data_IF_762747725997
#
_entry.id   IF_762747725997
#
_cell.length_a   1.000
_cell.length_b   1.000
_cell.length_c   1.000
_cell.angle_alpha   90.00
_cell.angle_beta   90.00
_cell.angle_gamma   90.00
#
_symmetry.space_group_name_H-M   'P 1'
#
loop_
_entity.id
_entity.type
_entity.pdbx_description
1 polymer ?
#
# COMPACT_ATOMS: atom_id res chain seq x y z
N UNK A 1 2.30 3.55 2.92
CA UNK A 1 2.46 2.60 3.92
C UNK A 1 0.92 2.79 4.48
N UNK A 2 0.14 1.35 4.71
CA UNK A 2 -0.86 1.34 5.58
C UNK A 2 -0.53 1.06 6.76
N UNK A 3 -0.39 1.73 7.36
CA UNK A 3 -0.36 2.01 9.02
C UNK A 3 -1.71 1.39 9.56
N UNK A 4 -1.45 0.13 10.43
CA UNK A 4 -1.90 -0.88 11.15
C UNK A 4 -2.48 0.21 12.49
N UNK A 5 -4.00 0.03 13.13
CA UNK A 5 -4.09 1.62 13.88
C UNK A 5 -4.13 1.34 15.15
N UNK A 6 -2.79 1.10 16.05
CA UNK A 6 -2.58 0.52 17.19
C UNK A 6 -1.66 2.63 17.75
N UNK A 7 -2.13 3.70 16.94
CA UNK A 7 -1.83 4.96 17.09
C UNK A 7 -3.05 5.37 18.36
N UNK A 8 -2.60 5.91 19.35
CA UNK A 8 -3.29 6.29 20.48
C UNK A 8 -3.24 7.72 20.12
N UNK A 9 -4.19 9.11 20.47
CA UNK A 9 -4.22 10.05 20.61
C UNK A 9 -2.84 10.99 21.33
N UNK A 10 -2.58 10.18 22.45
CA UNK A 10 -1.79 10.71 23.24
C UNK A 10 -0.21 10.78 22.97
N UNK A 11 0.20 9.82 22.12
CA UNK A 11 1.47 9.55 21.64
C UNK A 11 2.00 10.12 20.12
N UNK A 12 0.61 10.81 19.37
CA UNK A 12 1.08 11.84 18.28
C UNK A 12 1.09 12.94 18.01
N UNK A 13 2.36 13.08 17.52
CA UNK A 13 2.71 14.93 16.61
C UNK A 13 1.28 15.11 16.40
N UNK A 14 1.57 16.68 16.71
CA UNK A 14 0.82 17.00 15.60
C UNK A 14 0.86 17.55 14.10
N UNK A 15 2.26 16.80 13.48
CA UNK A 15 2.46 16.36 12.27
C UNK A 15 1.65 15.29 11.67
N UNK A 16 2.09 14.45 12.87
CA UNK A 16 1.71 13.03 12.67
C UNK A 16 -0.28 13.24 12.25
N UNK A 17 -0.97 13.68 13.47
CA UNK A 17 -2.03 14.04 13.35
C UNK A 17 -2.24 14.57 11.83
N UNK A 18 -1.82 15.83 11.51
CA UNK A 18 -1.87 16.25 10.18
C UNK A 18 -1.99 15.24 9.12
N UNK A 19 -0.94 14.41 8.62
CA UNK A 19 -0.51 12.97 7.50
C UNK A 19 -1.80 12.22 8.22
N UNK A 20 -2.39 11.91 9.22
CA UNK A 20 -3.41 10.91 9.07
C UNK A 20 -4.49 11.89 9.09
N UNK A 21 -4.74 13.05 9.05
CA UNK A 21 -6.30 14.02 8.74
C UNK A 21 -6.27 13.75 7.22
N UNK A 22 -4.97 13.80 6.34
CA UNK A 22 -5.00 13.50 4.75
C UNK A 22 -5.26 12.26 4.51
N UNK A 23 -4.56 11.31 5.07
CA UNK A 23 -4.86 10.01 4.54
C UNK A 23 -5.81 9.51 4.76
N UNK A 24 -6.79 9.88 6.04
CA UNK A 24 -8.15 9.57 6.00
C UNK A 24 -9.10 10.67 5.25
N UNK A 25 -8.72 11.36 4.57
CA UNK A 25 -9.35 12.55 4.04
C UNK A 25 -9.05 11.83 2.41
N UNK A 26 -7.71 10.96 1.81
CA UNK A 26 -7.72 10.21 0.64
C UNK A 26 -8.59 9.19 0.85
N UNK A 27 -8.74 8.68 1.86
CA UNK A 27 -9.40 6.93 1.96
C UNK A 27 -10.83 7.24 1.60
N UNK A 28 -11.54 8.56 2.27
CA UNK A 28 -13.15 8.84 2.26
C UNK A 28 -13.18 9.24 0.79
N UNK A 29 -12.03 10.07 0.45
CA UNK A 29 -12.46 10.24 -1.65
C UNK A 29 -11.98 9.03 -2.24
N UNK A 30 -11.87 7.70 -1.77
CA UNK A 30 -12.14 6.47 -2.47
C UNK A 30 -13.42 6.71 -3.01
N UNK A 31 -13.91 6.52 -1.88
CA UNK A 31 -15.56 5.84 -1.63
C UNK A 31 -16.47 7.09 -2.20
N UNK A 32 -15.78 8.22 -2.08
CA UNK A 32 -16.64 9.16 -3.34
C UNK A 32 -17.15 8.78 -4.57
N UNK A 33 -16.42 8.01 -4.92
CA UNK A 33 -16.54 7.68 -6.61
C UNK A 33 -17.24 5.83 -6.58
N UNK A 34 -18.09 6.13 -7.02
CA UNK A 34 -19.19 5.27 -7.94
C UNK A 34 -18.62 4.80 -9.02
N UNK A 35 -17.87 3.38 -8.80
CA UNK A 35 -17.06 2.75 -9.66
C UNK A 35 -17.90 2.21 -10.58
N UNK A 36 -18.26 2.61 -11.69
CA UNK A 36 -18.99 1.85 -13.07
C UNK A 36 -17.98 1.66 -13.49
N UNK A 37 -18.66 0.17 -14.08
CA UNK A 37 -17.45 -0.85 -15.11
C UNK A 37 -18.36 -1.51 -16.36
N UNK A 38 -18.29 -1.06 -17.08
CA UNK A 38 -18.94 -1.39 -18.58
C UNK A 38 -20.77 -1.15 -18.41
N UNK A 39 -20.48 0.30 -17.53
CA UNK A 39 -22.46 0.15 -17.19
C UNK A 39 -22.63 -0.82 -16.43
N UNK A 40 -21.81 -1.28 -15.31
CA UNK A 40 -22.73 -1.83 -14.48
C UNK A 40 -21.95 -1.31 -12.70
N UNK A 41 -22.40 -1.28 -11.89
CA UNK A 41 -21.55 -1.18 -10.57
C UNK A 41 -20.83 -2.20 -10.53
N UNK A 42 -19.29 -2.13 -9.90
CA UNK A 42 -18.67 -2.49 -9.57
C UNK A 42 -18.59 -4.11 -8.60
N UNK A 43 -19.38 -3.99 -7.86
CA UNK A 43 -19.55 -4.65 -6.97
C UNK A 43 -21.30 -5.44 -6.41
N UNK A 44 -21.80 -4.80 -7.94
CA UNK A 44 -23.15 -4.89 -7.62
C UNK A 44 -24.29 -4.84 -6.76
N UNK A 45 -24.23 -3.33 -5.80
CA UNK A 45 -24.33 -2.82 -4.92
C UNK A 45 -25.99 -2.07 -5.85
N UNK A 46 -26.87 -1.89 -4.36
CA UNK A 46 -28.10 -0.95 -4.70
C UNK A 46 -27.66 0.37 -5.27
N UNK A 47 -27.73 1.19 -6.54
CA UNK A 47 -27.88 2.07 -6.54
C UNK A 47 -27.82 3.36 -5.47
N UNK A 48 -28.63 3.29 -5.11
CA UNK A 48 -29.25 4.52 -4.35
C UNK A 48 -28.14 4.25 -2.56
N UNK A 49 -27.79 2.93 -2.05
CA UNK A 49 -26.76 3.06 -1.26
C UNK A 49 -25.81 3.62 -1.62
N UNK A 50 -24.93 3.00 -3.09
CA UNK A 50 -23.79 3.69 -3.48
C UNK A 50 -23.79 4.70 -3.68
N UNK A 51 -25.09 5.56 -4.04
CA UNK A 51 -24.57 7.14 -4.20
C UNK A 51 -24.67 7.77 -3.12
N UNK A 52 -25.64 6.97 -1.74
CA UNK A 52 -25.68 7.69 -0.53
C UNK A 52 -23.84 7.63 0.49
N UNK A 53 -23.12 6.27 -0.01
CA UNK A 53 -22.18 6.09 0.57
C UNK A 53 -21.30 7.22 -0.29
N UNK A 54 -21.12 7.09 -1.52
CA UNK A 54 -20.61 8.12 -2.26
C UNK A 54 -20.78 10.08 -1.39
N UNK A 55 -21.77 10.22 -1.52
CA UNK A 55 -21.72 11.10 -0.65
C UNK A 55 -21.51 11.59 0.65
N UNK A 56 -21.42 10.50 1.14
CA UNK A 56 -20.99 10.47 2.60
C UNK A 56 -19.43 10.86 2.53
N UNK A 57 -18.97 9.87 1.70
CA UNK A 57 -17.89 9.90 1.93
C UNK A 57 -16.39 11.10 1.24
N UNK A 58 -17.23 11.89 -0.19
CA UNK A 58 -17.24 12.92 -0.18
C UNK A 58 -17.42 14.09 1.18
N UNK A 59 -18.52 14.16 1.70
CA UNK A 59 -18.69 15.10 2.73
C UNK A 59 -17.82 14.85 3.64
N UNK A 60 -17.36 13.59 4.18
CA UNK A 60 -16.39 13.73 5.45
C UNK A 60 -14.67 13.79 4.46
N UNK A 61 -14.76 13.68 3.63
CA UNK A 61 -12.95 14.07 2.68
C UNK A 61 -12.60 15.42 3.05
N UNK A 62 -14.31 16.49 2.59
CA UNK A 62 -13.97 17.84 2.50
C UNK A 62 -14.19 18.46 4.06
N UNK A 63 -14.89 17.63 4.88
CA UNK A 63 -14.81 17.92 6.38
C UNK A 63 -13.15 17.79 6.60
N UNK A 64 -12.72 16.79 6.88
CA UNK A 64 -11.32 16.36 6.92
C UNK A 64 -10.05 17.57 6.01
N UNK A 65 -10.29 17.61 4.96
CA UNK A 65 -9.48 18.71 4.43
C UNK A 65 -9.28 20.39 4.81
N UNK A 66 -10.59 20.42 5.11
CA UNK A 66 -10.98 21.55 5.74
C UNK A 66 -10.47 21.77 7.32
N UNK A 67 -10.96 20.82 8.27
CA UNK A 67 -10.91 21.26 9.39
C UNK A 67 -9.70 20.30 10.39
N UNK A 68 -9.02 19.26 8.89
CA UNK A 68 -7.36 18.77 9.76
C UNK A 68 -7.52 17.96 10.93
N UNK A 69 -6.81 18.52 11.43
CA UNK A 69 -6.24 17.54 13.03
C UNK A 69 -7.75 17.75 13.78
N UNK A 70 -8.22 18.97 14.40
CA UNK A 70 -9.47 18.90 14.81
C UNK A 70 -10.49 18.28 14.56
N UNK A 71 -10.73 17.96 13.35
CA UNK A 71 -11.82 17.65 12.53
C UNK A 71 -11.57 16.10 12.62
N UNK A 72 -10.30 15.42 12.71
CA UNK A 72 -10.28 14.18 12.76
C UNK A 72 -9.92 13.65 14.03
N UNK A 73 -9.79 14.27 15.28
CA UNK A 73 -10.21 13.68 16.53
C UNK A 73 -11.47 13.80 16.77
N UNK A 74 -12.49 14.70 16.24
CA UNK A 74 -13.93 14.92 16.44
C UNK A 74 -14.61 13.37 15.78
N UNK A 75 -13.95 13.52 14.67
CA UNK A 75 -14.89 11.82 13.54
C UNK A 75 -13.94 11.13 14.69
N UNK A 76 -13.00 10.79 15.44
CA UNK A 76 -12.46 9.73 16.07
C UNK A 76 -13.35 9.43 17.20
N UNK A 77 -13.78 10.73 17.98
CA UNK A 77 -14.58 10.58 18.97
C UNK A 77 -15.89 10.29 19.10
N UNK A 78 -16.69 10.55 17.77
CA UNK A 78 -17.61 10.21 17.24
C UNK A 78 -17.88 8.77 16.90
N UNK A 79 -16.52 8.24 16.76
CA UNK A 79 -16.94 6.98 16.39
C UNK A 79 -17.08 6.63 15.04
N UNK A 80 -16.89 7.73 14.35
CA UNK A 80 -16.44 7.44 12.33
C UNK A 80 -15.71 7.14 12.31
N UNK A 81 -14.62 7.38 12.93
CA UNK A 81 -13.15 7.10 12.85
C UNK A 81 -12.71 6.10 13.64
N UNK A 82 -13.42 4.66 13.76
CA UNK A 82 -12.82 3.89 15.11
C UNK A 82 -11.64 3.76 14.68
N UNK A 83 -10.45 3.99 14.20
CA UNK A 83 -8.77 3.66 14.60
C UNK A 83 -8.33 4.60 13.81
N UNK A 84 -7.24 4.83 14.13
CA UNK A 84 -6.49 6.37 13.72
C UNK A 84 -5.74 5.65 12.93
N UNK A 85 -5.21 4.64 12.15
CA UNK A 85 -4.58 3.63 11.54
C UNK A 85 -5.33 3.49 10.12
N UNK A 86 -5.24 2.95 9.78
CA UNK A 86 -6.40 2.67 7.82
C UNK A 86 -6.36 1.40 8.13
N UNK A 87 -5.64 0.38 9.10
CA UNK A 87 -5.56 -0.83 9.32
C UNK A 87 -6.22 -1.05 10.64
N UNK A 88 -7.76 -1.57 10.84
CA UNK A 88 -8.14 -1.86 12.14
C UNK A 88 -7.28 -3.18 12.55
N UNK A 89 -6.56 -3.06 14.17
CA UNK A 89 -5.83 -3.92 14.40
C UNK A 89 -6.28 -5.15 14.85
N UNK A 90 -7.76 -5.54 15.27
CA UNK A 90 -8.65 -6.55 15.10
C UNK A 90 -8.33 -7.34 13.78
N UNK A 91 -8.74 -6.46 13.00
CA UNK A 91 -8.50 -7.35 11.78
C UNK A 91 -7.43 -7.60 10.66
N UNK A 92 -6.84 -6.80 11.72
CA UNK A 92 -4.91 -7.19 10.86
C UNK A 92 -4.88 -8.51 11.61
N UNK A 93 -4.88 -8.67 13.14
CA UNK A 93 -4.53 -9.86 13.89
C UNK A 93 -5.40 -11.23 13.43
N UNK A 94 -6.49 -10.96 13.13
CA UNK A 94 -7.20 -11.93 12.61
C UNK A 94 -6.65 -12.34 11.48
N UNK A 95 -6.45 -11.62 10.13
CA UNK A 95 -5.90 -12.03 9.14
C UNK A 95 -4.06 -12.18 9.18
N UNK A 96 -3.72 -11.98 9.95
CA UNK A 96 -2.16 -12.53 10.20
C UNK A 96 -1.95 -13.83 10.58
N UNK A 97 -3.48 -14.05 11.80
CA UNK A 97 -3.46 -15.51 12.56
C UNK A 97 -3.64 -16.46 11.40
N UNK A 98 -4.55 -16.39 10.39
CA UNK A 98 -5.25 -16.59 8.94
C UNK A 98 -3.88 -17.11 8.10
N UNK A 99 -3.17 -15.88 7.82
CA UNK A 99 -1.86 -15.97 6.91
C UNK A 99 -0.94 -16.89 8.09
N UNK A 100 -0.62 -17.24 9.09
CA UNK A 100 0.26 -17.79 10.11
C UNK A 100 -0.10 -19.47 9.87
N UNK A 101 -1.37 -19.46 10.23
CA UNK A 101 -1.78 -20.72 10.19
C UNK A 101 -1.99 -21.32 8.91
N UNK A 102 -2.08 -20.62 7.65
CA UNK A 102 -2.42 -21.20 6.08
C UNK A 102 -0.94 -22.38 5.72
N UNK A 103 -1.29 -23.98 5.32
CA UNK A 103 -0.85 -24.78 4.89
C UNK A 103 -0.20 -24.33 3.83
N UNK A 104 -1.10 -23.95 2.73
CA UNK A 104 -1.06 -23.48 1.22
C UNK A 104 -1.17 -21.91 1.11
N UNK A 105 -0.28 -21.48 0.21
CA UNK A 105 0.10 -19.83 0.56
C UNK A 105 -0.90 -19.38 -0.90
N UNK A 106 -1.46 -19.97 -1.67
CA UNK A 106 -1.95 -19.92 -3.02
C UNK A 106 -3.51 -20.36 -2.89
N UNK A 107 -3.79 -21.32 -1.44
CA UNK A 107 -5.17 -21.32 -1.46
C UNK A 107 -5.48 -20.06 -0.81
N UNK A 108 -5.23 -19.70 0.68
CA UNK A 108 -5.15 -18.95 1.44
C UNK A 108 -5.20 -17.75 0.50
N UNK A 109 -4.56 -17.39 -0.83
CA UNK A 109 -4.67 -15.68 -1.64
C UNK A 109 -5.65 -15.89 -2.40
N UNK A 110 -6.42 -16.99 -2.72
CA UNK A 110 -7.21 -17.22 -3.73
C UNK A 110 -9.05 -16.95 -2.78
N UNK A 111 -8.40 -17.46 -1.42
CA UNK A 111 -9.85 -17.73 -0.57
C UNK A 111 -10.22 -16.72 0.01
N UNK A 112 -9.44 -15.56 0.64
CA UNK A 112 -9.45 -14.38 1.56
C UNK A 112 -9.97 -13.05 0.40
N UNK A 113 -10.42 -12.56 1.09
CA UNK A 113 -11.16 -10.99 0.29
C UNK A 113 -9.77 -10.21 0.94
N UNK A 114 -9.02 -10.25 1.57
CA UNK A 114 -7.65 -9.14 1.98
C UNK A 114 -6.50 -9.82 1.93
N UNK A 115 -6.25 -10.85 1.19
CA UNK A 115 -4.75 -11.87 1.70
C UNK A 115 -3.34 -11.26 1.98
N UNK A 116 -3.29 -10.66 2.86
CA UNK A 116 -2.01 -10.11 3.59
C UNK A 116 -0.75 -10.86 3.49
N UNK A 117 0.32 -10.73 3.35
CA UNK A 117 1.60 -11.52 3.58
C UNK A 117 2.27 -10.40 5.09
N UNK A 118 2.53 -11.37 5.81
CA UNK A 118 3.74 -10.32 6.48
C UNK A 118 4.99 -10.84 7.25
N UNK A 119 5.92 -10.33 7.23
CA UNK A 119 7.15 -10.68 8.12
C UNK A 119 7.76 -9.73 8.93
N UNK A 120 8.23 -9.98 10.30
CA UNK A 120 8.83 -8.93 11.18
C UNK A 120 10.24 -9.20 10.99
N UNK A 121 10.98 -8.32 10.57
CA UNK A 121 12.41 -8.44 10.49
C UNK A 121 13.09 -8.41 11.73
N UNK A 122 14.05 -8.94 11.36
CA UNK A 122 14.75 -9.52 13.01
C UNK A 122 15.81 -8.29 13.89
N UNK A 123 15.10 -7.94 14.88
CA UNK A 123 15.75 -6.91 16.19
C UNK A 123 15.12 -5.61 15.29
N UNK A 124 13.79 -5.49 15.05
CA UNK A 124 13.30 -4.25 14.23
C UNK A 124 11.70 -3.94 14.98
N UNK A 125 11.03 -3.09 14.99
CA UNK A 125 10.08 -2.88 15.82
C UNK A 125 8.66 -2.60 15.17
N UNK A 126 9.01 -2.84 13.38
CA UNK A 126 8.42 -3.23 12.76
C UNK A 126 7.79 -4.11 12.74
N UNK A 127 6.29 -4.56 11.62
CA UNK A 127 6.54 -5.60 10.96
C UNK A 127 6.14 -5.17 8.98
N UNK A 128 6.63 -5.59 8.35
CA UNK A 128 6.50 -5.23 6.41
C UNK A 128 5.36 -6.59 6.18
N UNK A 129 4.12 -5.47 5.52
CA UNK A 129 2.59 -6.45 4.76
C UNK A 129 2.71 -6.37 3.17
N UNK A 130 2.66 -7.26 2.99
CA UNK A 130 2.44 -6.72 1.38
C UNK A 130 1.04 -7.94 0.70
N UNK A 131 0.57 -7.34 -0.60
CA UNK A 131 -0.63 -8.09 -0.66
C UNK A 131 -0.26 -8.44 -2.53
N UNK A 132 0.54 -9.15 -2.52
CA UNK A 132 1.07 -10.11 -4.03
C UNK A 132 0.44 -9.97 -5.19
N UNK A 133 0.35 -9.25 -6.46
CA UNK A 133 -0.25 -9.41 -7.70
C UNK A 133 -1.25 -10.83 -7.63
N UNK A 134 -0.07 -11.82 -7.69
CA UNK A 134 -0.15 -12.94 -8.68
C UNK A 134 0.40 -13.80 -7.31
N UNK A 135 0.09 -15.33 -7.07
CA UNK A 135 0.49 -16.13 -6.21
C UNK A 135 0.25 -17.65 -6.83
N UNK A 136 1.34 -18.38 -7.28
CA UNK A 136 1.02 -19.67 -8.13
C UNK A 136 2.46 -20.57 -7.93
N UNK A 137 1.71 -21.96 -8.08
CA UNK A 137 2.47 -23.51 -7.63
C UNK A 137 3.05 -23.39 -8.89
N UNK A 138 4.61 -23.35 -8.72
CA UNK A 138 5.02 -24.10 -10.39
C UNK A 138 5.42 -25.35 -10.23
N UNK A 139 6.52 -25.95 -10.74
CA UNK A 139 6.89 -27.32 -10.61
C UNK A 139 8.09 -27.27 -9.54
N UNK A 140 8.63 -26.13 -9.54
CA UNK A 140 9.99 -25.80 -9.15
C UNK A 140 9.61 -25.61 -7.94
N UNK A 141 8.66 -24.72 -7.65
CA UNK A 141 7.53 -24.10 -6.07
C UNK A 141 7.18 -23.38 -6.14
N UNK A 142 7.04 -22.48 -5.37
CA UNK A 142 5.80 -21.18 -4.85
C UNK A 142 6.85 -20.40 -6.36
N UNK A 143 5.88 -19.69 -6.20
CA UNK A 143 6.10 -18.64 -7.91
C UNK A 143 5.66 -17.17 -7.31
N UNK A 144 6.03 -16.15 -7.27
CA UNK A 144 5.49 -14.78 -6.91
C UNK A 144 5.45 -14.05 -8.11
N UNK A 145 4.16 -13.20 -8.63
CA UNK A 145 4.10 -12.52 -9.78
C UNK A 145 3.92 -10.82 -9.41
N UNK A 146 4.63 -9.94 -9.45
CA UNK A 146 4.09 -8.38 -9.63
C UNK A 146 3.84 -8.08 -11.23
N UNK A 147 2.56 -7.58 -11.00
CA UNK A 147 2.24 -7.04 -12.77
C UNK A 147 1.82 -5.65 -12.51
N UNK A 148 3.04 -5.10 -13.25
CA UNK A 148 2.46 -3.55 -13.69
C UNK A 148 2.09 -3.27 -14.83
N UNK A 149 1.28 -1.72 -14.63
CA UNK A 149 0.75 -1.17 -16.19
C UNK A 149 1.48 -0.14 -16.12
N UNK A 150 1.90 0.22 -17.59
CA UNK A 150 2.54 1.53 -17.94
C UNK A 150 2.70 2.43 -18.72
N UNK A 151 2.18 3.50 -18.76
CA UNK A 151 2.26 4.36 -20.39
C UNK A 151 3.23 4.90 -20.65
N UNK A 152 4.62 4.25 -20.25
CA UNK A 152 5.89 4.64 -20.60
C UNK A 152 6.60 3.47 -20.33
N UNK A 153 6.33 2.51 -21.77
CA UNK A 153 7.37 1.10 -21.43
C UNK A 153 8.64 1.19 -21.65
N UNK A 154 9.36 2.16 -22.25
CA UNK A 154 11.29 2.36 -22.77
C UNK A 154 11.81 2.79 -20.87
N UNK A 155 10.37 3.95 -20.53
CA UNK A 155 11.25 3.77 -19.03
C UNK A 155 11.31 2.64 -17.88
N UNK A 156 10.43 1.79 -18.18
CA UNK A 156 11.23 0.24 -17.56
C UNK A 156 11.77 -0.46 -18.05
N UNK A 157 11.72 -0.45 -19.66
CA UNK A 157 12.90 -1.51 -20.41
C UNK A 157 14.26 -0.68 -19.66
N UNK A 158 14.35 0.86 -19.49
CA UNK A 158 15.26 1.13 -19.09
C UNK A 158 15.79 1.01 -17.70
N UNK A 159 15.38 0.68 -17.37
CA UNK A 159 15.23 -0.10 -15.39
C UNK A 159 15.13 1.35 -14.57
N UNK A 160 14.76 2.52 -14.80
CA UNK A 160 14.92 3.21 -14.45
C UNK A 160 13.73 3.29 -12.81
N UNK A 161 13.84 4.55 -12.48
CA UNK A 161 12.62 4.70 -11.21
C UNK A 161 11.38 3.71 -10.72
N UNK A 162 10.54 4.32 -11.94
CA UNK A 162 9.39 3.07 -12.00
C UNK A 162 9.97 1.44 -11.76
N UNK A 163 10.91 1.35 -12.40
CA UNK A 163 11.41 -0.48 -12.43
C UNK A 163 12.21 -0.30 -10.99
N UNK A 164 12.82 0.25 -10.61
CA UNK A 164 13.35 -0.13 -8.99
C UNK A 164 12.32 0.02 -7.82
N UNK A 165 11.37 0.82 -7.89
CA UNK A 165 10.06 0.62 -7.00
C UNK A 165 9.13 -0.56 -7.31
N UNK A 166 9.03 -0.97 -8.37
CA UNK A 166 8.58 -2.56 -8.80
C UNK A 166 9.55 -3.77 -8.55
N UNK A 167 11.31 -3.63 -8.86
CA UNK A 167 11.52 -4.61 -8.34
C UNK A 167 11.33 -5.03 -6.80
N UNK A 168 11.58 -3.84 -6.18
CA UNK A 168 11.56 -3.44 -4.54
C UNK A 168 10.36 -4.19 -4.07
N UNK A 169 9.39 -4.06 -4.45
CA UNK A 169 7.84 -4.56 -4.41
C UNK A 169 8.13 -6.11 -4.49
N UNK A 170 8.20 -6.42 -5.51
CA UNK A 170 8.76 -7.83 -5.52
C UNK A 170 9.92 -8.71 -4.43
N UNK A 171 10.19 -7.73 -4.28
CA UNK A 171 11.85 -8.16 -3.14
C UNK A 171 11.22 -8.45 -1.72
N UNK A 172 10.63 -7.67 -1.98
CA UNK A 172 9.36 -7.46 -0.17
C UNK A 172 8.88 -8.99 -0.48
N UNK A 173 7.70 -8.99 -1.28
CA UNK A 173 7.21 -10.54 -1.15
C UNK A 173 7.95 -11.46 -0.98
N UNK A 174 9.03 -11.39 -2.08
CA UNK A 174 9.93 -12.90 -2.09
C UNK A 174 10.22 -13.44 -0.74
N UNK A 175 11.05 -11.93 -0.21
CA UNK A 175 11.33 -11.71 1.54
C UNK A 175 10.65 -12.11 2.27
N UNK A 176 9.09 -11.68 2.51
CA UNK A 176 8.24 -12.28 2.99
C UNK A 176 7.75 -13.50 3.55
N UNK A 177 7.72 -14.47 1.68
CA UNK A 177 7.36 -15.16 1.84
C UNK A 177 8.20 -16.76 2.12
N UNK A 178 9.49 -16.22 1.82
CA UNK A 178 10.67 -17.05 2.08
C UNK A 178 10.74 -17.21 3.43
N UNK A 179 10.09 -17.18 4.08
CA UNK A 179 9.98 -17.37 5.88
C UNK A 179 9.34 -18.68 5.97
N UNK A 180 8.74 -18.71 4.94
CA UNK A 180 7.49 -20.01 5.17
C UNK A 180 7.04 -21.01 3.80
N UNK A 181 7.93 -20.50 3.00
CA UNK A 181 7.39 -21.53 1.70
C UNK A 181 8.64 -20.84 0.80
N UNK A 182 8.85 -21.95 -0.04
CA UNK A 182 10.24 -22.35 -0.62
C UNK A 182 9.97 -21.36 -2.45
N UNK A 183 9.98 -20.60 -2.28
CA UNK A 183 9.98 -19.28 -3.43
C UNK A 183 11.05 -19.74 -4.17
N UNK A 184 10.72 -20.00 -5.63
CA UNK A 184 11.63 -20.33 -6.47
C UNK A 184 11.63 -19.39 -7.75
N UNK A 185 10.56 -18.71 -7.75
CA UNK A 185 10.36 -17.71 -9.08
C UNK A 185 9.80 -16.46 -8.59
N UNK A 186 10.62 -15.29 -8.89
CA UNK A 186 9.87 -14.21 -8.78
C UNK A 186 9.95 -13.69 -10.25
N UNK A 187 8.68 -13.09 -10.79
CA UNK A 187 8.67 -12.49 -12.39
C UNK A 187 8.16 -11.20 -11.97
N UNK A 188 8.38 -10.41 -12.33
CA UNK A 188 8.35 -8.77 -12.45
C UNK A 188 7.67 -9.17 -14.13
N UNK A 189 6.44 -8.56 -14.01
CA UNK A 189 5.52 -8.72 -15.51
C UNK A 189 5.17 -7.10 -15.28
N UNK A 190 5.58 -6.68 -16.67
CA UNK A 190 4.93 -4.96 -16.80
C UNK A 190 4.28 -5.28 -18.24
N UNK A 191 2.76 -4.44 -18.33
CA UNK A 191 1.71 -4.39 -19.46
C UNK A 191 2.05 -2.65 -19.61
N UNK A 192 1.71 -2.58 -21.28
CA UNK A 192 1.33 -1.51 -21.47
C UNK A 192 0.17 -1.22 -21.52
N UNK A 193 -0.58 0.33 -22.02
CA UNK A 193 -2.19 0.85 -21.70
C UNK A 193 -3.27 0.13 -22.10
N UNK A 194 -2.42 -1.12 -23.71
CA UNK A 194 -3.36 -2.24 -24.39
C UNK A 194 -3.39 -3.60 -24.02
N UNK A 195 -2.49 -3.47 -22.49
CA UNK A 195 -2.21 -4.60 -22.12
C UNK A 195 -1.18 -5.65 -22.55
N UNK A 196 -0.56 -5.29 -23.79
CA UNK A 196 0.85 -6.03 -24.31
C UNK A 196 1.35 -6.36 -23.11
N UNK A 197 2.23 -7.22 -23.39
CA UNK A 197 3.53 -7.26 -22.21
C UNK A 197 4.59 -6.55 -22.69
N UNK A 198 5.24 -6.02 -21.94
CA UNK A 198 6.39 -4.98 -22.60
C UNK A 198 7.92 -5.38 -21.78
N UNK A 199 7.33 -5.87 -20.35
CA UNK A 199 8.71 -6.67 -20.04
C UNK A 199 8.51 -7.38 -19.33
N UNK A 200 8.88 -9.18 -19.30
CA UNK A 200 8.86 -10.20 -18.23
C UNK A 200 10.22 -10.32 -17.98
N UNK A 201 10.48 -10.30 -16.56
CA UNK A 201 11.85 -10.35 -15.91
C UNK A 201 11.86 -11.57 -15.35
N UNK A 202 12.26 -12.61 -15.19
CA UNK A 202 12.45 -13.42 -13.87
C UNK A 202 13.91 -12.98 -13.38
N UNK A 203 13.92 -13.02 -12.04
CA UNK A 203 14.46 -12.24 -11.11
C UNK A 203 14.86 -13.81 -9.91
N UNK A 204 16.21 -13.85 -9.10
CA UNK A 204 16.11 -14.60 -8.55
C UNK A 204 15.95 -14.39 -7.22
N UNK A 205 14.81 -15.49 -6.36
CA UNK A 205 14.38 -15.04 -5.04
C UNK A 205 14.98 -15.03 -3.95
N UNK A 206 15.96 -15.54 -3.98
CA UNK A 206 17.04 -15.69 -3.28
C UNK A 206 18.07 -14.22 -2.90
N UNK A 207 18.62 -13.84 -4.06
CA UNK A 207 19.24 -12.51 -4.75
C UNK A 207 18.21 -11.42 -4.03
N UNK A 208 16.93 -11.64 -4.60
CA UNK A 208 15.92 -10.55 -4.46
C UNK A 208 15.53 -10.32 -2.52
N UNK A 209 15.12 -11.27 -1.71
CA UNK A 209 15.45 -11.51 -0.37
C UNK A 209 16.22 -11.11 0.58
N UNK A 210 17.85 -11.25 0.00
CA UNK A 210 18.96 -11.14 0.26
C UNK A 210 19.29 -9.00 0.26
N UNK A 211 18.95 -9.05 -1.36
CA UNK A 211 19.21 -7.20 -1.66
C UNK A 211 18.01 -6.96 -0.84
N UNK A 212 16.70 -6.92 -0.41
CA UNK A 212 15.75 -6.46 0.03
C UNK A 212 16.11 -6.36 1.84
N UNK A 213 16.68 -7.60 2.27
CA UNK A 213 16.62 -7.47 3.43
C UNK A 213 18.44 -6.65 3.78
N UNK A 214 19.27 -6.21 3.29
CA UNK A 214 20.34 -6.33 3.84
C UNK A 214 20.62 -4.43 3.35
N UNK A 215 19.98 -3.78 2.09
CA UNK A 215 19.69 -2.62 1.09
C UNK A 215 18.81 -1.69 1.77
N UNK A 216 17.22 -2.47 1.31
CA UNK A 216 16.04 -2.28 1.50
C UNK A 216 15.53 -2.01 2.66
N UNK A 217 15.40 -2.76 3.64
CA UNK A 217 14.98 -2.19 5.37
C UNK A 217 15.81 -1.73 5.29
N UNK A 218 17.19 -1.58 5.50
CA UNK A 218 17.87 -0.23 6.40
C UNK A 218 17.69 1.00 5.64
N UNK A 219 17.84 1.21 4.46
CA UNK A 219 17.54 2.29 3.82
C UNK A 219 15.78 2.98 3.64
N UNK A 220 14.39 2.37 3.81
CA UNK A 220 13.42 2.86 3.29
C UNK A 220 12.48 2.25 4.46
N UNK A 221 12.67 1.65 4.90
CA UNK A 221 11.95 -0.04 5.98
C UNK A 221 12.11 0.79 7.45
N UNK A 222 13.91 1.20 7.59
CA UNK A 222 13.96 1.75 9.38
C UNK A 222 13.23 3.24 9.07
N UNK A 223 14.21 4.61 8.39
CA UNK A 223 12.95 5.38 7.86
C UNK A 223 11.69 5.54 7.94
N UNK A 224 10.74 4.64 7.25
CA UNK A 224 9.46 4.87 7.65
C UNK A 224 8.87 4.75 8.73
N UNK A 225 9.23 3.64 9.82
CA UNK A 225 9.42 3.24 10.97
C UNK A 225 10.00 4.50 11.77
N UNK A 226 10.48 5.61 11.62
CA UNK A 226 11.04 6.38 12.00
C UNK A 226 10.02 7.78 12.95
N UNK A 227 9.95 7.69 13.96
CA UNK A 227 8.51 8.69 14.45
C UNK A 227 8.44 9.98 14.07
N UNK A 228 9.63 10.19 13.43
CA UNK A 228 10.19 11.90 12.60
C UNK A 228 9.47 11.55 11.41
N UNK A 229 8.68 12.40 10.44
CA UNK A 229 8.09 11.92 8.91
C UNK A 229 9.38 12.22 8.32
N UNK A 230 9.30 11.90 7.15
CA UNK A 230 10.37 12.05 6.15
C UNK A 230 10.51 13.59 5.87
N UNK A 231 12.16 14.13 5.72
CA UNK A 231 12.34 15.74 5.98
C UNK A 231 11.27 15.68 4.38
N UNK A 232 11.46 17.04 3.95
CA UNK A 232 11.26 18.17 2.98
C UNK A 232 11.80 17.15 1.72
N UNK A 233 11.08 16.96 0.73
CA UNK A 233 11.71 16.23 -0.47
C UNK A 233 12.89 17.29 -0.74
N UNK A 234 14.02 16.95 -1.13
CA UNK A 234 15.30 17.65 -1.99
C UNK A 234 14.77 18.45 -3.27
N UNK A 235 13.27 18.18 -3.55
CA UNK A 235 12.88 18.60 -4.67
C UNK A 235 11.93 19.26 -4.69
N UNK A 236 10.75 19.77 -5.62
CA UNK A 236 9.35 19.76 -5.71
C UNK A 236 8.71 18.90 -6.21
N UNK A 237 8.17 18.06 -5.36
CA UNK A 237 7.37 17.22 -4.91
C UNK A 237 6.59 17.21 -7.04
N UNK A 238 7.26 15.95 -7.77
CA UNK A 238 7.06 15.84 -8.93
C UNK A 238 5.90 15.96 -9.62
N UNK A 239 5.31 16.77 -10.71
CA UNK A 239 4.39 16.55 -11.29
C UNK A 239 2.97 15.83 -11.06
N UNK A 240 3.29 14.20 -10.85
CA UNK A 240 2.80 13.70 -10.21
C UNK A 240 2.75 13.12 -9.21
N UNK A 241 3.32 13.86 -8.06
CA UNK A 241 2.90 13.10 -6.38
C UNK A 241 1.73 14.05 -6.21
N UNK A 242 0.73 13.13 -5.61
CA UNK A 242 -0.72 14.10 -5.37
C UNK A 242 -0.61 14.91 -3.84
N UNK A 243 0.69 14.67 -3.28
CA UNK A 243 1.25 15.47 -2.27
C UNK A 243 1.84 17.02 -2.62
N UNK A 244 1.95 16.73 -4.15
CA UNK A 244 2.89 18.54 -4.84
C UNK A 244 2.02 19.94 -4.55
N UNK A 245 0.67 19.64 -4.92
CA UNK A 245 -0.24 20.63 -4.82
C UNK A 245 -0.13 21.36 -3.49
N UNK A 246 0.00 21.02 -2.36
CA UNK A 246 -0.10 21.17 -1.21
C UNK A 246 1.14 21.94 -0.47
N UNK A 247 2.16 21.99 -1.10
CA UNK A 247 3.14 23.22 -0.97
C UNK A 247 2.94 24.25 -1.31
N UNK A 248 3.48 25.25 -0.66
CA UNK A 248 3.54 26.90 -0.78
C UNK A 248 4.54 26.66 -1.51
N UNK A 249 4.93 26.94 -2.89
CA UNK A 249 5.83 27.38 -3.97
C UNK A 249 6.75 28.99 -2.76
N UNK A 250 7.36 28.83 -2.20
CA UNK A 250 8.17 30.18 -2.08
C UNK A 250 8.51 30.88 -2.70
N UNK A 251 7.69 31.56 -3.39
CA UNK A 251 8.36 32.56 -4.27
C UNK A 251 9.43 33.55 -3.88
N UNK A 252 10.77 32.66 -3.98
CA UNK A 252 12.30 33.52 -3.47
C UNK A 252 11.98 34.75 -4.22
N UNK A 253 11.60 35.88 -3.60
CA UNK A 253 12.38 37.65 -4.13
C UNK A 253 13.58 37.87 -3.51
#
# INVERSE_FOLDING_TARGET
LFNAGWLTPEVLTQDAWRGLALLWAAEFSKNSFIRVIRGRLLHGEDPREAIGDALQGAELARRLARGGVGELERLHREGVVPVLGLIDPIVYDEQLRRYMEAEDPVEYYRREEWPLIARRPRGRGYTVIGVPDQLEWSPAGLRVVEVKTTSRPWLMRRRQRGYRAARTQLAAYAWILSERWPVEEAVLLVRDASGATVLRERLDPGELAAWFEDDVLPEIGDQLAAPQPPGEPPRPPCRSCEYGDRHPVRNNI
#
